data_IF_907230416319
#
_entry.id   IF_907230416319
#
_cell.length_a   1.000
_cell.length_b   1.000
_cell.length_c   1.000
_cell.angle_alpha   90.00
_cell.angle_beta   90.00
_cell.angle_gamma   90.00
#
_symmetry.space_group_name_H-M   'P 1'
#
loop_
_entity.id
_entity.type
_entity.pdbx_description
1 polymer ?
#
# COMPACT_ATOMS: atom_id res chain seq x y z
N UNK A 1 43.96 46.32 46.05
CA UNK A 1 44.27 46.16 45.28
C UNK A 1 44.16 44.86 44.50
N UNK A 2 43.53 45.10 42.96
CA UNK A 2 43.30 44.07 41.74
C UNK A 2 43.98 42.65 41.64
N UNK A 3 43.79 41.64 42.10
CA UNK A 3 44.36 40.72 42.07
C UNK A 3 44.20 40.45 40.08
N UNK A 4 45.70 40.37 39.49
CA UNK A 4 46.47 40.24 38.29
C UNK A 4 46.05 38.89 38.31
N UNK A 5 45.27 38.71 37.30
CA UNK A 5 44.07 37.37 36.91
C UNK A 5 45.17 37.32 35.30
N UNK A 6 45.92 36.29 35.24
CA UNK A 6 46.67 35.81 34.10
C UNK A 6 45.43 35.69 33.05
N UNK A 7 46.16 36.41 31.48
CA UNK A 7 45.22 36.10 30.42
C UNK A 7 44.82 34.92 30.49
N UNK A 8 45.44 33.56 30.74
CA UNK A 8 45.09 32.18 30.55
C UNK A 8 43.88 31.72 31.48
N UNK A 9 43.39 32.22 32.51
CA UNK A 9 42.69 32.39 33.24
C UNK A 9 41.09 31.93 33.19
N UNK A 10 40.76 30.93 33.86
CA UNK A 10 39.36 30.58 33.16
C UNK A 10 38.27 31.97 33.66
N UNK A 11 38.62 32.86 35.08
CA UNK A 11 38.01 33.87 35.28
C UNK A 11 37.88 34.92 33.69
N UNK A 12 38.81 34.98 33.28
CA UNK A 12 39.45 36.09 32.20
C UNK A 12 38.58 35.23 31.25
N UNK A 13 38.46 34.27 30.78
CA UNK A 13 38.13 33.59 29.71
C UNK A 13 36.52 33.90 30.00
N UNK A 14 35.91 33.36 31.17
CA UNK A 14 34.29 33.84 30.95
C UNK A 14 34.02 35.45 31.43
N UNK A 15 34.84 36.25 31.20
CA UNK A 15 34.39 38.01 31.29
C UNK A 15 34.16 38.38 32.37
N UNK A 16 34.67 37.41 34.09
CA UNK A 16 33.75 37.30 34.93
C UNK A 16 34.90 38.40 36.09
N UNK A 17 35.34 39.20 34.96
CA UNK A 17 36.32 40.08 35.93
C UNK A 17 35.62 41.29 36.04
N UNK A 18 35.12 41.90 37.13
CA UNK A 18 34.51 42.89 37.54
C UNK A 18 35.76 44.22 37.05
N UNK A 19 35.45 44.58 36.15
CA UNK A 19 36.31 46.11 35.42
C UNK A 19 35.32 46.89 35.67
N UNK A 20 36.35 47.87 37.23
CA UNK A 20 35.24 49.79 37.46
C UNK A 20 34.58 50.39 36.66
N UNK A 21 35.66 50.23 35.31
CA UNK A 21 35.43 51.49 34.21
C UNK A 21 34.03 50.70 33.25
N UNK A 22 34.04 49.54 33.40
CA UNK A 22 33.06 49.17 33.03
C UNK A 22 31.65 49.87 33.13
N UNK A 23 31.83 49.66 34.33
CA UNK A 23 30.32 49.97 35.31
C UNK A 23 30.09 51.39 35.30
N UNK A 24 31.07 52.25 35.04
CA UNK A 24 31.17 53.80 34.90
C UNK A 24 30.30 54.14 33.32
N UNK A 25 30.93 53.55 32.44
CA UNK A 25 30.64 53.44 31.26
C UNK A 25 28.81 52.90 30.82
N UNK A 26 28.40 51.96 31.90
CA UNK A 26 26.96 51.47 31.58
C UNK A 26 25.98 52.48 32.41
N UNK A 27 26.62 53.80 33.33
CA UNK A 27 25.48 54.74 33.81
C UNK A 27 25.30 55.44 32.32
N UNK A 28 25.98 55.66 31.66
CA UNK A 28 25.38 56.73 30.23
C UNK A 28 24.30 56.21 29.76
N UNK A 29 23.74 57.06 29.46
CA UNK A 29 22.09 56.99 28.15
C UNK A 29 22.46 56.11 26.97
N UNK A 30 22.73 54.97 26.74
CA UNK A 30 22.73 54.77 25.06
C UNK A 30 21.44 54.86 24.23
N UNK A 31 21.61 54.72 23.11
CA UNK A 31 20.42 54.72 22.26
C UNK A 31 19.73 53.61 21.98
N UNK A 32 18.34 53.27 22.46
CA UNK A 32 17.92 52.36 22.90
C UNK A 32 17.53 51.31 21.15
N UNK A 33 18.19 52.09 20.01
CA UNK A 33 17.51 50.99 18.96
C UNK A 33 19.22 50.45 18.30
N UNK A 34 20.80 50.48 18.98
CA UNK A 34 21.56 50.32 18.50
C UNK A 34 22.54 48.90 19.71
N UNK A 35 21.38 48.12 20.36
CA UNK A 35 21.79 47.44 21.13
C UNK A 35 21.67 45.66 20.24
N UNK A 36 22.81 45.99 19.43
CA UNK A 36 22.28 44.83 18.79
C UNK A 36 22.59 43.18 19.57
N UNK A 37 23.76 43.64 20.56
CA UNK A 37 23.70 42.17 21.58
C UNK A 37 22.71 41.55 21.62
N UNK A 38 21.48 42.16 22.29
CA UNK A 38 20.18 41.36 22.70
C UNK A 38 19.81 40.30 21.14
N UNK A 39 20.23 41.12 20.22
CA UNK A 39 19.64 40.64 18.86
C UNK A 39 20.53 38.98 18.46
N UNK A 40 22.13 39.61 18.70
CA UNK A 40 23.12 38.19 18.32
C UNK A 40 23.05 37.21 19.72
N UNK A 41 22.63 37.53 21.24
CA UNK A 41 22.36 36.77 21.81
C UNK A 41 21.04 35.56 21.57
N UNK A 42 20.14 36.08 20.97
CA UNK A 42 18.70 35.73 20.58
C UNK A 42 19.31 34.65 19.38
N UNK A 43 20.00 34.80 18.27
CA UNK A 43 20.20 34.60 17.41
C UNK A 43 21.23 33.18 17.64
N UNK A 44 22.34 33.77 18.56
CA UNK A 44 23.10 32.36 18.66
C UNK A 44 22.92 31.71 19.72
N UNK A 45 22.24 32.01 20.79
CA UNK A 45 21.18 30.85 21.27
C UNK A 45 19.99 30.07 20.60
N UNK A 46 19.63 30.58 19.40
CA UNK A 46 18.71 29.41 18.45
C UNK A 46 19.56 28.49 17.83
N UNK A 47 21.05 28.86 17.42
CA UNK A 47 22.00 28.42 16.31
C UNK A 47 22.28 27.58 17.49
N UNK A 48 22.61 27.59 18.79
CA UNK A 48 23.17 26.39 19.71
C UNK A 48 22.02 25.44 19.89
N UNK A 49 20.60 25.87 19.93
CA UNK A 49 19.35 25.04 20.60
C UNK A 49 19.32 24.23 19.41
N UNK A 50 19.27 24.30 17.95
CA UNK A 50 19.49 24.06 16.61
C UNK A 50 20.86 22.52 16.57
N UNK A 51 21.53 23.18 17.14
CA UNK A 51 23.01 22.56 16.87
C UNK A 51 22.93 21.12 18.01
N UNK A 52 22.29 21.72 19.44
CA UNK A 52 21.49 20.37 20.25
C UNK A 52 20.67 19.55 19.92
N UNK A 53 19.42 20.21 18.97
CA UNK A 53 18.60 19.06 18.85
C UNK A 53 19.27 18.30 17.38
N UNK A 54 20.05 18.84 16.58
CA UNK A 54 20.96 18.23 15.42
C UNK A 54 21.25 17.08 16.33
N UNK A 55 22.42 17.07 17.50
CA UNK A 55 23.35 16.20 17.86
C UNK A 55 22.56 15.09 18.97
N UNK A 56 21.02 15.34 19.40
CA UNK A 56 19.72 14.90 19.52
C UNK A 56 19.74 13.56 18.66
N UNK A 57 19.16 14.61 17.49
CA UNK A 57 18.77 13.84 16.92
C UNK A 57 19.98 12.18 15.98
N UNK A 58 20.98 12.94 16.30
CA UNK A 58 22.06 11.98 15.48
C UNK A 58 22.51 11.00 16.74
N UNK A 59 21.84 11.78 17.84
CA UNK A 59 22.53 10.59 19.04
C UNK A 59 21.13 9.72 19.29
N UNK A 60 20.09 9.36 18.90
CA UNK A 60 19.48 8.49 18.79
C UNK A 60 19.48 7.34 17.92
N UNK A 61 20.04 8.15 17.09
CA UNK A 61 19.91 7.19 15.70
C UNK A 61 21.37 6.53 15.45
N UNK A 62 22.49 6.48 16.66
CA UNK A 62 23.57 6.21 17.43
C UNK A 62 23.68 5.00 18.36
N UNK A 63 22.74 5.90 19.30
CA UNK A 63 22.25 4.63 20.17
C UNK A 63 21.41 3.18 19.91
N UNK A 64 20.84 3.11 18.74
CA UNK A 64 19.78 2.24 18.19
C UNK A 64 20.38 1.81 17.15
N UNK A 65 21.45 1.95 16.45
CA UNK A 65 21.96 0.82 15.75
C UNK A 65 23.96 1.12 15.26
N UNK A 66 24.09 -0.24 15.18
CA UNK A 66 25.59 -0.49 14.87
C UNK A 66 25.54 -0.27 13.23
N UNK A 67 25.45 0.73 12.89
CA UNK A 67 25.59 1.00 11.36
C UNK A 67 27.21 0.61 10.42
N UNK A 68 27.23 -0.79 10.44
CA UNK A 68 28.30 -1.17 9.13
C UNK A 68 27.63 -0.98 7.78
N UNK A 69 28.60 0.06 7.03
CA UNK A 69 28.59 0.64 6.06
C UNK A 69 27.13 -0.39 4.50
N UNK A 70 26.10 -0.44 5.70
CA UNK A 70 24.90 -1.11 4.29
C UNK A 70 24.20 -0.38 3.84
N UNK A 71 24.09 1.13 3.88
CA UNK A 71 23.15 1.72 2.82
C UNK A 71 23.00 1.81 1.35
N UNK A 72 24.31 0.74 1.08
CA UNK A 72 24.07 0.45 -0.37
C UNK A 72 23.45 -1.00 -0.78
N UNK A 73 23.06 -1.66 0.07
CA UNK A 73 22.14 -3.30 0.27
C UNK A 73 20.87 -2.95 0.60
N UNK A 74 20.55 -1.36 1.80
CA UNK A 74 19.00 -0.97 1.77
C UNK A 74 18.56 -0.65 1.04
N UNK A 75 19.12 0.07 -0.44
CA UNK A 75 18.68 0.82 -1.57
C UNK A 75 18.51 -0.63 -2.45
N UNK A 76 19.23 -1.09 -2.34
CA UNK A 76 19.06 -2.22 -3.53
C UNK A 76 17.87 -3.35 -2.75
N UNK A 77 17.86 -3.72 -1.58
CA UNK A 77 16.86 -4.93 -1.06
C UNK A 77 15.55 -4.12 -1.64
N UNK A 78 15.74 -2.40 -1.44
CA UNK A 78 13.91 -2.05 -1.50
C UNK A 78 13.28 -1.81 -3.31
N UNK A 79 14.63 -2.32 -3.83
CA UNK A 79 14.38 -1.59 -5.36
C UNK A 79 14.69 -3.46 -6.14
N UNK A 80 14.79 -4.60 -5.01
CA UNK A 80 14.25 -5.70 -5.49
C UNK A 80 12.60 -6.43 -5.17
N UNK A 81 12.83 -5.74 -3.69
CA UNK A 81 11.15 -5.23 -3.47
C UNK A 81 10.06 -5.25 -4.02
N UNK A 82 10.25 -3.50 -4.58
CA UNK A 82 9.84 -3.39 -5.55
C UNK A 82 9.31 -3.94 -7.01
N UNK A 83 10.55 -4.69 -7.42
CA UNK A 83 10.63 -5.64 -8.77
C UNK A 83 9.25 -6.46 -8.84
N UNK A 84 9.63 -7.06 -7.50
CA UNK A 84 8.92 -8.64 -7.05
C UNK A 84 7.75 -7.80 -7.22
N UNK A 85 6.99 -7.14 -5.85
CA UNK A 85 5.67 -6.28 -6.25
C UNK A 85 4.84 -6.32 -7.40
N UNK A 86 6.11 -4.88 -8.23
CA UNK A 86 5.60 -4.97 -9.53
C UNK A 86 5.14 -6.52 -10.41
N UNK A 87 6.04 -7.28 -10.06
CA UNK A 87 5.55 -8.36 -11.29
C UNK A 87 4.41 -9.23 -10.19
N UNK A 88 4.49 -9.14 -9.16
CA UNK A 88 3.24 -9.68 -8.95
C UNK A 88 1.86 -9.05 -9.19
N UNK A 89 2.14 -7.55 -9.31
CA UNK A 89 0.20 -6.97 -9.35
C UNK A 89 0.32 -6.90 -10.94
N UNK A 90 1.48 -7.35 -11.83
CA UNK A 90 1.12 -7.89 -13.17
C UNK A 90 0.39 -9.39 -13.44
N UNK A 91 1.18 -10.05 -12.96
CA UNK A 91 0.92 -11.20 -12.80
C UNK A 91 -0.68 -11.48 -12.14
N UNK A 92 -1.18 -10.29 -11.01
CA UNK A 92 -2.77 -10.38 -10.48
C UNK A 92 -3.46 -10.30 -11.92
N UNK A 93 -3.04 -8.84 -12.54
CA UNK A 93 -3.87 -8.47 -13.85
C UNK A 93 -4.19 -9.70 -15.02
N UNK A 94 -3.31 -10.20 -15.05
CA UNK A 94 -2.97 -11.24 -15.97
C UNK A 94 -3.54 -12.05 -15.76
N UNK A 95 -4.09 -12.96 -14.56
CA UNK A 95 -4.91 -13.87 -13.76
C UNK A 95 -6.75 -13.36 -13.68
N UNK A 96 -6.56 -11.77 -13.57
CA UNK A 96 -7.81 -11.31 -13.03
C UNK A 96 -8.45 -11.29 -14.60
N UNK A 97 -8.27 -10.92 -15.14
CA UNK A 97 -8.08 -10.86 -16.97
C UNK A 97 -8.44 -11.96 -17.41
N UNK A 98 -7.99 -12.90 -17.41
CA UNK A 98 -8.29 -14.75 -17.60
C UNK A 98 -9.60 -14.89 -16.88
N UNK A 99 -9.61 -14.60 -15.80
CA UNK A 99 -10.85 -14.81 -14.83
C UNK A 99 -12.03 -14.68 -15.67
N UNK A 100 -11.62 -13.26 -15.87
CA UNK A 100 -12.85 -12.47 -16.29
C UNK A 100 -13.15 -12.91 -17.87
N UNK A 101 -12.55 -13.45 -18.55
CA UNK A 101 -12.48 -14.24 -19.69
C UNK A 101 -13.37 -15.65 -19.68
N UNK A 102 -12.78 -15.70 -18.96
CA UNK A 102 -13.67 -17.82 -18.46
C UNK A 102 -14.71 -17.26 -18.24
N UNK A 103 -15.29 -16.44 -16.84
CA UNK A 103 -16.68 -15.89 -16.83
C UNK A 103 -17.73 -15.48 -17.82
N UNK A 104 -16.72 -14.43 -18.53
CA UNK A 104 -17.61 -14.08 -19.82
C UNK A 104 -17.77 -15.40 -20.62
N UNK A 105 -17.20 -15.82 -20.76
CA UNK A 105 -16.99 -17.52 -22.34
C UNK A 105 -18.14 -18.06 -21.01
N UNK A 106 -18.31 -18.61 -20.05
CA UNK A 106 -19.39 -18.91 -19.44
C UNK A 106 -20.87 -18.73 -19.82
N UNK A 107 -20.77 -17.59 -19.29
CA UNK A 107 -21.95 -16.73 -19.26
C UNK A 107 -22.85 -16.73 -20.98
N UNK A 108 -21.94 -16.36 -21.68
CA UNK A 108 -22.07 -16.15 -23.38
C UNK A 108 -22.81 -17.71 -23.54
N UNK A 109 -22.34 -18.66 -23.06
CA UNK A 109 -22.26 -20.33 -23.46
C UNK A 109 -23.68 -20.58 -22.83
N UNK A 110 -24.27 -20.25 -21.63
CA UNK A 110 -25.31 -20.19 -20.94
C UNK A 110 -26.32 -19.38 -21.67
N UNK A 111 -25.82 -18.00 -22.21
CA UNK A 111 -26.92 -17.41 -22.70
C UNK A 111 -27.45 -18.22 -24.43
N UNK A 112 -26.10 -18.82 -25.13
CA UNK A 112 -26.85 -19.19 -26.32
C UNK A 112 -27.64 -20.28 -26.26
N UNK A 113 -27.08 -21.20 -25.41
CA UNK A 113 -27.97 -22.07 -24.91
C UNK A 113 -29.33 -22.10 -24.73
N UNK A 114 -29.45 -21.01 -23.56
CA UNK A 114 -31.25 -20.25 -23.52
C UNK A 114 -31.39 -20.39 -24.84
N UNK A 115 -30.92 -18.88 -25.52
CA UNK A 115 -31.77 -18.66 -26.65
C UNK A 115 -32.22 -19.95 -27.38
N UNK A 116 -30.87 -20.68 -27.86
CA UNK A 116 -30.72 -21.73 -29.07
C UNK A 116 -32.66 -22.49 -28.24
N UNK A 117 -32.66 -22.99 -26.94
CA UNK A 117 -33.76 -23.69 -26.32
C UNK A 117 -35.23 -22.43 -26.69
N UNK A 118 -34.91 -21.47 -26.37
CA UNK A 118 -35.98 -20.52 -26.18
C UNK A 118 -37.11 -20.40 -28.02
N UNK A 119 -35.85 -20.33 -28.40
CA UNK A 119 -35.86 -20.59 -30.15
C UNK A 119 -36.84 -22.07 -30.70
N UNK A 120 -36.22 -23.06 -30.15
CA UNK A 120 -37.07 -24.69 -30.19
C UNK A 120 -37.98 -24.41 -29.91
N UNK A 121 -38.55 -23.94 -28.75
CA UNK A 121 -39.86 -23.67 -27.77
C UNK A 121 -40.67 -23.01 -28.64
N UNK A 122 -40.36 -21.39 -29.03
CA UNK A 122 -41.08 -20.82 -29.99
C UNK A 122 -41.58 -21.64 -31.69
N UNK A 123 -40.46 -22.23 -32.13
CA UNK A 123 -41.01 -22.96 -32.92
C UNK A 123 -41.51 -24.29 -32.91
N UNK A 124 -41.67 -25.01 -31.99
CA UNK A 124 -42.21 -26.07 -31.48
C UNK A 124 -43.77 -25.16 -31.14
N UNK A 125 -43.59 -24.79 -30.42
CA UNK A 125 -45.29 -23.66 -30.38
C UNK A 125 -45.98 -23.58 -31.70
N UNK A 126 -45.20 -22.64 -32.41
CA UNK A 126 -45.66 -22.58 -33.68
C UNK A 126 -46.11 -23.67 -34.63
N UNK A 127 -45.39 -24.76 -34.45
CA UNK A 127 -45.75 -25.94 -35.29
C UNK A 127 -47.04 -26.57 -34.60
N UNK A 128 -46.80 -26.38 -33.36
CA UNK A 128 -48.51 -26.78 -32.28
C UNK A 128 -49.77 -26.06 -32.80
N UNK A 129 -49.27 -24.79 -32.97
CA UNK A 129 -50.37 -23.45 -33.44
C UNK A 129 -51.30 -23.98 -34.80
N UNK A 130 -50.04 -24.10 -35.84
CA UNK A 130 -50.53 -24.43 -37.23
C UNK A 130 -51.29 -25.79 -37.21
N UNK A 131 -51.03 -26.69 -36.51
CA UNK A 131 -51.48 -28.29 -36.70
C UNK A 131 -52.74 -28.42 -35.46
N UNK A 132 -52.75 -27.33 -34.43
CA UNK A 132 -53.91 -27.44 -34.00
C UNK A 132 -55.52 -26.81 -34.62
N UNK A 133 -55.07 -25.94 -35.77
CA UNK A 133 -55.82 -24.52 -36.17
C UNK A 133 -56.76 -23.38 -35.17
N UNK A 134 -55.98 -23.58 -34.06
CA UNK A 134 -56.77 -22.20 -33.07
C UNK A 134 -55.93 -20.81 -33.85
N UNK A 135 -56.83 -19.82 -34.24
CA UNK A 135 -56.25 -18.42 -34.53
C UNK A 135 -55.68 -18.14 -33.51
N UNK A 136 -54.65 -17.26 -33.90
CA UNK A 136 -53.74 -16.16 -32.69
C UNK A 136 -54.77 -15.97 -31.87
N UNK A 137 -54.71 -16.00 -30.50
CA UNK A 137 -55.11 -15.32 -29.77
C UNK A 137 -54.16 -14.00 -29.16
N UNK A 138 -54.21 -12.71 -29.74
CA UNK A 138 -53.56 -12.07 -29.27
C UNK A 138 -53.76 -11.28 -27.82
N UNK A 139 -52.74 -12.40 -26.73
CA UNK A 139 -53.15 -11.83 -25.45
C UNK A 139 -51.98 -11.79 -25.06
N UNK A 140 -51.97 -10.27 -24.42
CA UNK A 140 -51.13 -9.50 -23.42
C UNK A 140 -49.63 -9.50 -23.50
N UNK A 141 -49.18 -8.06 -23.82
CA UNK A 141 -48.29 -7.19 -23.45
C UNK A 141 -47.93 -7.77 -21.99
N UNK A 142 -47.20 -8.02 -21.64
CA UNK A 142 -46.42 -7.59 -20.02
C UNK A 142 -45.70 -6.19 -20.40
N UNK A 143 -46.88 -5.07 -19.58
CA UNK A 143 -46.26 -4.55 -18.88
C UNK A 143 -44.64 -4.11 -19.00
N UNK A 144 -44.44 -2.66 -18.82
CA UNK A 144 -43.26 -2.18 -18.27
C UNK A 144 -43.18 -1.74 -16.95
N UNK A 145 -42.58 -3.22 -15.90
CA UNK A 145 -42.83 -3.21 -14.46
C UNK A 145 -41.42 -2.70 -14.13
N UNK A 146 -40.81 -1.23 -14.24
CA UNK A 146 -39.44 -1.08 -13.76
C UNK A 146 -39.42 -1.07 -12.45
N UNK A 147 -38.05 -2.12 -11.67
CA UNK A 147 -38.70 -2.60 -10.57
C UNK A 147 -37.00 -3.36 -10.55
N UNK A 148 -36.32 -2.69 -9.56
CA UNK A 148 -34.99 -3.42 -9.89
C UNK A 148 -34.50 -4.53 -9.22
N UNK A 149 -33.60 -5.95 -10.08
CA UNK A 149 -33.67 -7.17 -10.34
C UNK A 149 -32.55 -7.14 -8.46
N UNK A 150 -33.01 -6.45 -7.43
CA UNK A 150 -31.84 -6.70 -6.06
C UNK A 150 -32.07 -8.15 -5.50
N UNK A 151 -32.86 -9.26 -5.89
CA UNK A 151 -33.11 -10.28 -5.19
C UNK A 151 -32.57 -11.97 -5.77
N UNK A 152 -32.23 -11.20 -7.00
CA UNK A 152 -31.38 -12.51 -7.58
C UNK A 152 -29.83 -12.70 -7.29
N UNK A 153 -29.17 -11.72 -6.23
CA UNK A 153 -28.12 -11.89 -5.68
C UNK A 153 -28.15 -12.89 -4.62
N UNK A 154 -28.81 -12.88 -3.37
CA UNK A 154 -28.29 -13.66 -2.37
C UNK A 154 -28.43 -15.25 -2.22
N UNK A 155 -28.81 -15.75 -3.66
CA UNK A 155 -28.82 -17.73 -3.78
C UNK A 155 -27.46 -18.14 -3.92
N UNK A 156 -26.67 -17.45 -4.35
CA UNK A 156 -25.01 -17.80 -4.63
C UNK A 156 -24.20 -18.02 -3.31
N UNK A 157 -24.33 -17.11 -2.03
CA UNK A 157 -23.06 -17.60 -1.36
C UNK A 157 -23.74 -18.66 0.20
N UNK A 158 -25.18 -19.56 -0.37
CA UNK A 158 -25.43 -20.15 0.22
C UNK A 158 -25.16 -21.36 -0.32
N UNK A 159 -24.29 -21.72 -1.39
CA UNK A 159 -24.28 -22.84 -1.92
C UNK A 159 -22.82 -23.05 -1.47
N UNK A 160 -22.04 -22.51 -0.85
CA UNK A 160 -20.47 -23.21 -0.39
C UNK A 160 -20.47 -23.22 1.19
N UNK A 161 -21.57 -23.40 1.41
CA UNK A 161 -21.39 -23.13 3.32
C UNK A 161 -22.18 -24.72 3.81
N UNK A 162 -21.93 -26.21 3.47
CA UNK A 162 -22.38 -27.29 3.34
C UNK A 162 -21.34 -28.58 2.98
N UNK A 163 -19.88 -28.17 2.97
CA UNK A 163 -19.02 -29.11 2.98
C UNK A 163 -18.20 -28.98 3.98
N UNK A 164 -18.67 -28.79 5.42
CA UNK A 164 -17.52 -29.09 6.21
C UNK A 164 -18.09 -30.55 6.93
N UNK A 165 -18.30 -31.72 6.01
CA UNK A 165 -18.10 -32.95 6.58
C UNK A 165 -16.47 -33.62 6.64
N UNK A 166 -15.86 -34.01 7.60
CA UNK A 166 -14.15 -34.36 7.55
C UNK A 166 -14.39 -35.54 6.05
N UNK A 167 -13.62 -35.21 5.08
CA UNK A 167 -12.89 -36.42 4.12
C UNK A 167 -11.43 -36.46 4.91
N UNK A 168 -10.49 -37.61 5.28
CA UNK A 168 -9.76 -37.66 5.45
C UNK A 168 -9.09 -38.39 4.12
N UNK A 169 -8.88 -37.52 3.35
CA UNK A 169 -8.21 -38.18 2.00
C UNK A 169 -6.77 -38.34 2.30
N UNK A 170 -6.12 -39.44 2.21
CA UNK A 170 -4.65 -39.93 1.95
C UNK A 170 -3.74 -39.11 1.47
N UNK A 171 -2.77 -38.17 1.23
CA UNK A 171 -2.59 -37.41 0.51
C UNK A 171 -1.33 -38.71 -0.37
N UNK A 172 -2.12 -38.74 -1.33
CA UNK A 172 -0.88 -39.08 -2.28
C UNK A 172 0.49 -38.12 -2.88
N UNK A 173 1.51 -38.36 -2.72
CA UNK A 173 2.78 -37.75 -3.62
C UNK A 173 2.50 -37.81 -4.92
N UNK A 174 2.35 -36.80 -5.74
CA UNK A 174 2.04 -36.84 -7.17
C UNK A 174 3.43 -36.77 -7.63
N UNK A 175 3.76 -37.87 -8.57
CA UNK A 175 5.31 -38.62 -9.22
C UNK A 175 5.42 -37.84 -10.12
N UNK A 176 6.74 -36.84 -10.15
CA UNK A 176 6.68 -35.65 -11.06
C UNK A 176 7.23 -36.62 -12.66
N UNK A 177 6.53 -35.51 -13.59
CA UNK A 177 6.41 -36.28 -14.92
C UNK A 177 7.91 -36.84 -15.35
N UNK A 178 8.95 -36.28 -15.02
CA UNK A 178 9.63 -36.18 -15.39
C UNK A 178 10.84 -37.50 -14.83
N UNK A 179 10.22 -38.28 -14.20
CA UNK A 179 10.56 -40.04 -13.17
C UNK A 179 10.21 -40.54 -14.59
N UNK A 180 9.22 -40.51 -15.52
CA UNK A 180 9.47 -41.59 -16.64
C UNK A 180 10.43 -41.17 -17.59
N UNK A 181 11.07 -40.28 -17.33
CA UNK A 181 12.63 -39.78 -18.77
C UNK A 181 13.91 -40.35 -18.41
N UNK A 182 14.07 -41.15 -17.88
CA UNK A 182 15.57 -41.38 -17.93
C UNK A 182 15.33 -43.15 -17.80
N UNK A 183 15.99 -43.62 -19.15
CA UNK A 183 16.60 -44.37 -19.22
C UNK A 183 16.84 -44.73 -21.34
N UNK A 184 16.08 -44.04 -21.72
CA UNK A 184 16.76 -44.40 -23.46
C UNK A 184 18.00 -42.86 -23.81
N UNK A 185 18.80 -42.62 -22.64
CA UNK A 185 20.22 -42.02 -24.02
C UNK A 185 21.08 -43.01 -23.21
N UNK A 186 22.03 -43.35 -24.12
CA UNK A 186 23.31 -44.27 -23.77
C UNK A 186 23.20 -45.67 -23.72
N UNK A 187 22.52 -46.28 -25.08
CA UNK A 187 23.81 -46.85 -25.44
C UNK A 187 23.75 -47.46 -27.17
#
# INVERSE_FOLDING_TARGET
MAKKVSKHSRAARRNEIDEPEAKSLASLPRAEKTDLTSAIIRATTKKNEDLLNNKMLKKDVKSGQVQKKNVAKSNLESNLNKIRMERAIMQSDILQDKILKSKQRSKQVQLTRKQNWDAINQAANEVIRSRSGTPADNGETPEQDEQPAEDAMEEEDKFYSDDEEESTSEYKPQRNAFDLLNDEVEA
#
